data_IF_754520013468
#
_entry.id   IF_754520013468
#
_cell.length_a   1.000
_cell.length_b   1.000
_cell.length_c   1.000
_cell.angle_alpha   90.00
_cell.angle_beta   90.00
_cell.angle_gamma   90.00
#
_symmetry.space_group_name_H-M   'P 1'
#
loop_
_entity.id
_entity.type
_entity.pdbx_description
1 polymer ?
#
# COMPACT_ATOMS: atom_id res chain seq x y z
N UNK A 1 -22.24 8.85 24.41
CA UNK A 1 -22.32 7.31 24.58
C UNK A 1 -20.98 6.65 24.32
N UNK A 2 -19.80 5.96 24.87
CA UNK A 2 -18.89 5.63 24.36
C UNK A 2 -18.60 4.62 23.07
N UNK A 3 -18.24 5.05 21.91
CA UNK A 3 -17.91 4.15 21.08
C UNK A 3 -16.72 3.23 21.36
N UNK A 4 -17.10 1.77 21.53
CA UNK A 4 -15.76 0.92 21.14
C UNK A 4 -15.14 0.84 19.91
N UNK A 5 -13.91 1.30 20.55
CA UNK A 5 -12.90 1.13 20.07
C UNK A 5 -11.99 -0.58 19.36
N UNK A 6 -11.93 -0.82 18.29
CA UNK A 6 -11.84 -1.82 17.65
C UNK A 6 -10.77 -1.85 16.45
N UNK A 7 -9.95 -2.56 16.40
CA UNK A 7 -8.99 -2.75 15.38
C UNK A 7 -9.51 -2.36 14.29
N UNK A 8 -9.08 -1.74 13.03
CA UNK A 8 -9.10 -1.73 11.77
C UNK A 8 -8.05 -2.17 10.80
N UNK A 9 -9.07 -3.21 9.81
CA UNK A 9 -8.70 -3.57 8.94
C UNK A 9 -7.79 -3.01 7.71
N UNK A 10 -6.81 -2.73 7.27
CA UNK A 10 -6.36 -1.81 6.09
C UNK A 10 -6.34 -3.00 5.29
N UNK A 11 -5.85 -3.09 3.70
CA UNK A 11 -5.69 -3.38 3.05
C UNK A 11 -4.57 -2.49 2.53
N UNK A 12 -3.56 -3.37 1.50
CA UNK A 12 -2.28 -2.47 0.54
C UNK A 12 -2.20 -3.14 -0.48
N UNK A 13 -1.56 -2.55 -1.65
CA UNK A 13 -0.88 -2.75 -2.46
C UNK A 13 0.17 -2.89 -3.09
N UNK A 14 1.07 -3.49 -3.56
CA UNK A 14 2.53 -3.28 -4.11
C UNK A 14 2.56 -3.67 -5.63
N UNK A 15 2.26 -2.36 -6.31
CA UNK A 15 2.01 -2.83 -7.65
C UNK A 15 3.18 -2.04 -8.53
N UNK A 16 3.70 -2.87 -9.67
CA UNK A 16 4.62 -3.06 -10.34
C UNK A 16 4.62 -2.64 -11.66
N UNK A 17 5.01 -1.76 -12.24
CA UNK A 17 5.01 -1.81 -13.71
C UNK A 17 5.75 -2.58 -14.36
N UNK A 18 5.70 -2.27 -15.62
CA UNK A 18 6.71 -3.47 -17.15
C UNK A 18 8.20 -2.96 -16.32
N UNK A 19 8.46 -2.20 -15.93
CA UNK A 19 9.71 -1.23 -15.40
C UNK A 19 10.07 -2.15 -14.18
N UNK A 20 9.25 -2.77 -13.55
CA UNK A 20 9.92 -3.25 -12.52
C UNK A 20 9.99 -2.10 -11.14
N UNK A 21 9.15 -0.88 -11.53
CA UNK A 21 9.01 0.35 -10.69
C UNK A 21 7.67 0.01 -9.45
N UNK A 22 7.36 0.79 -8.48
CA UNK A 22 6.62 0.43 -7.47
C UNK A 22 5.67 1.51 -7.06
N UNK A 23 4.51 1.68 -7.41
CA UNK A 23 3.90 2.51 -7.10
C UNK A 23 3.41 3.32 -5.67
N UNK A 24 4.23 4.94 -5.60
CA UNK A 24 3.74 5.35 -4.17
C UNK A 24 2.74 6.33 -4.18
N UNK A 25 2.42 6.30 -3.03
CA UNK A 25 1.97 7.49 -2.78
C UNK A 25 2.42 8.46 -1.48
N UNK A 26 2.03 9.82 -1.74
CA UNK A 26 2.88 10.39 -0.72
C UNK A 26 1.17 11.25 -0.18
N UNK A 27 1.31 10.64 1.94
CA UNK A 27 0.47 10.61 2.55
C UNK A 27 0.54 12.03 3.18
N UNK A 28 -0.71 12.79 2.98
CA UNK A 28 -1.19 14.13 4.09
C UNK A 28 -1.70 13.95 5.40
N UNK A 29 -2.27 12.74 5.74
CA UNK A 29 -3.04 12.70 6.79
C UNK A 29 -2.30 11.60 7.49
N UNK A 30 -2.69 11.06 8.61
CA UNK A 30 -2.81 10.34 9.68
C UNK A 30 -3.71 8.88 9.47
N UNK A 31 -2.92 8.33 9.42
CA UNK A 31 -1.33 7.71 10.12
C UNK A 31 -0.54 8.12 9.36
N UNK A 32 0.69 8.01 10.10
CA UNK A 32 2.11 8.68 8.87
C UNK A 32 1.85 9.54 8.35
N UNK A 33 2.02 10.52 8.35
CA UNK A 33 1.54 11.71 7.85
C UNK A 33 2.83 12.08 7.55
N UNK A 34 2.98 12.19 6.06
CA UNK A 34 3.85 13.05 5.13
C UNK A 34 4.95 12.05 5.28
N UNK A 35 4.54 10.77 4.45
CA UNK A 35 5.33 9.56 4.39
C UNK A 35 4.91 9.08 2.55
N UNK A 36 6.28 8.14 2.48
CA UNK A 36 5.47 7.50 1.35
C UNK A 36 5.10 6.47 1.34
N UNK A 37 3.78 5.82 0.97
CA UNK A 37 3.44 4.75 1.38
C UNK A 37 2.83 3.74 -0.10
N UNK A 38 2.10 2.45 0.03
CA UNK A 38 1.51 1.56 -0.93
C UNK A 38 0.29 2.36 -1.29
N UNK A 39 -0.27 2.57 -1.89
CA UNK A 39 -1.59 2.43 -2.20
C UNK A 39 -2.62 1.52 -1.44
N UNK A 40 -3.94 1.98 -1.43
CA UNK A 40 -4.56 0.71 -0.14
C UNK A 40 -5.50 1.47 0.49
N UNK A 41 -6.14 1.09 1.62
CA UNK A 41 -7.25 1.95 2.12
C UNK A 41 -8.06 0.59 2.99
N UNK A 42 -9.17 1.91 3.98
CA UNK A 42 -9.70 0.46 4.74
C UNK A 42 -10.84 -0.10 4.18
N UNK A 43 -10.68 -1.62 4.54
CA UNK A 43 -11.70 -2.48 4.02
C UNK A 43 -13.00 -2.14 4.65
N UNK A 44 -14.05 -2.61 4.16
CA UNK A 44 -15.42 -2.42 4.51
C UNK A 44 -16.35 -3.65 4.82
N UNK A 45 -17.88 -3.33 5.94
CA UNK A 45 -18.02 -4.20 6.28
C UNK A 45 -18.70 -5.15 5.43
N UNK A 46 -18.54 -6.19 5.63
CA UNK A 46 -18.96 -7.55 4.51
C UNK A 46 -18.12 -7.55 3.36
N UNK A 47 -16.93 -6.95 3.32
CA UNK A 47 -16.04 -6.61 2.33
C UNK A 47 -15.24 -7.99 2.26
N UNK A 48 -14.57 -8.57 1.19
CA UNK A 48 -13.92 -9.34 1.01
C UNK A 48 -12.26 -8.36 0.77
N UNK A 49 -11.24 -9.41 1.61
CA UNK A 49 -9.71 -8.42 1.33
C UNK A 49 -9.36 -8.24 0.03
N UNK A 50 -9.75 -8.87 -0.71
CA UNK A 50 -9.17 -9.05 -2.08
C UNK A 50 -9.71 -7.75 -3.17
N UNK A 51 -11.50 -8.06 -2.36
CA UNK A 51 -12.35 -7.26 -3.75
C UNK A 51 -12.21 -5.59 -2.81
N UNK A 52 -11.69 -5.45 -1.35
CA UNK A 52 -11.11 -3.99 -0.67
C UNK A 52 -10.19 -3.25 -1.04
N UNK A 53 -8.91 -4.45 -1.86
CA UNK A 53 -8.19 -3.60 -2.17
C UNK A 53 -8.06 -3.06 -3.66
N UNK A 54 -8.75 -3.72 -4.67
CA UNK A 54 -8.70 -3.96 -5.89
C UNK A 54 -9.81 -2.02 -5.77
N UNK A 55 -10.66 -2.31 -5.27
CA UNK A 55 -11.44 -1.18 -5.32
C UNK A 55 -11.32 0.08 -4.71
N UNK A 56 -9.67 0.18 -3.60
CA UNK A 56 -8.85 1.17 -3.37
C UNK A 56 -8.56 1.59 -4.01
N UNK A 57 -7.34 0.64 -4.79
CA UNK A 57 -6.61 0.97 -5.75
C UNK A 57 -7.43 1.77 -6.78
N UNK A 58 -8.48 1.24 -7.46
CA UNK A 58 -8.69 1.96 -8.63
C UNK A 58 -9.67 3.59 -8.04
N UNK A 59 -10.03 3.46 -6.89
CA UNK A 59 -10.26 4.75 -6.49
C UNK A 59 -9.33 5.88 -5.91
N UNK A 60 -8.26 5.36 -5.44
CA UNK A 60 -7.14 6.26 -4.99
C UNK A 60 -6.43 6.59 -6.27
N UNK A 61 -5.92 5.44 -7.27
CA UNK A 61 -5.01 6.01 -8.43
C UNK A 61 -5.32 5.14 -9.26
N UNK A 62 -6.50 5.04 -9.81
CA UNK A 62 -7.30 5.12 -11.23
C UNK A 62 -6.69 3.64 -11.95
N UNK A 63 -6.22 2.51 -10.64
CA UNK A 63 -5.78 1.40 -12.02
C UNK A 63 -6.26 -0.08 -11.44
N UNK A 64 -6.87 -0.41 -12.93
CA UNK A 64 -7.28 -1.51 -12.38
C UNK A 64 -6.53 -2.62 -12.37
N UNK A 65 -6.67 -3.45 -11.26
CA UNK A 65 -5.14 -4.76 -11.02
C UNK A 65 -6.06 -5.78 -10.58
N UNK A 66 -4.93 -7.08 -10.64
CA UNK A 66 -5.43 -8.21 -10.27
C UNK A 66 -4.42 -8.70 -8.86
N UNK A 67 -4.71 -9.55 -8.14
CA UNK A 67 -4.01 -9.81 -6.91
C UNK A 67 -2.92 -11.13 -7.87
N UNK A 68 -1.98 -10.81 -7.69
CA UNK A 68 -0.54 -11.53 -7.79
C UNK A 68 -0.20 -12.46 -6.28
N UNK A 69 -0.19 -12.30 -5.44
CA UNK A 69 0.00 -13.13 -4.47
C UNK A 69 -0.33 -12.35 -2.69
N UNK A 70 -0.52 -12.88 -1.25
CA UNK A 70 -0.10 -12.44 -0.19
C UNK A 70 1.21 -11.77 0.12
N UNK A 71 2.11 -10.80 0.31
CA UNK A 71 3.00 -10.62 0.26
C UNK A 71 2.74 -11.01 2.27
N UNK A 72 2.43 -9.97 2.72
CA UNK A 72 2.39 -10.11 4.44
C UNK A 72 1.34 -9.32 5.23
N UNK A 73 1.10 -9.48 6.43
CA UNK A 73 0.18 -8.46 7.12
C UNK A 73 1.73 -7.63 8.18
N UNK A 74 1.12 -6.80 8.32
CA UNK A 74 1.91 -5.62 9.11
C UNK A 74 0.82 -4.95 10.22
N UNK A 75 1.02 -4.44 11.51
CA UNK A 75 1.01 -4.04 12.76
C UNK A 75 0.82 -2.65 12.90
N UNK A 76 -0.30 -1.93 12.83
CA UNK A 76 0.13 0.24 13.61
C UNK A 76 -0.22 -0.08 14.86
N UNK A 77 0.29 0.03 15.90
CA UNK A 77 -0.38 -0.01 17.14
C UNK A 77 0.30 1.35 17.77
N UNK A 78 -0.16 2.32 17.75
CA UNK A 78 -0.04 3.32 19.02
C UNK A 78 -1.14 4.16 19.62
N UNK A 79 -1.70 3.50 20.71
CA UNK A 79 -2.00 3.59 21.55
C UNK A 79 -2.78 5.24 22.44
N UNK A 80 -1.43 5.98 22.15
CA UNK A 80 -1.28 7.69 22.57
C UNK A 80 -1.92 8.14 21.81
N UNK A 81 -2.20 7.59 20.14
CA UNK A 81 -2.59 7.83 18.88
C UNK A 81 -3.85 7.57 18.66
N UNK A 82 -4.69 6.88 19.72
CA UNK A 82 -5.71 5.65 18.91
C UNK A 82 -5.90 4.85 18.28
N UNK A 83 -4.30 4.61 17.67
CA UNK A 83 -4.25 4.27 16.24
C UNK A 83 -3.84 2.44 16.45
N UNK A 84 -4.93 1.64 15.71
CA UNK A 84 -4.97 0.40 16.04
C UNK A 84 -4.69 -0.18 14.51
N UNK A 85 -4.30 -0.71 13.56
CA UNK A 85 -4.75 -0.76 12.08
C UNK A 85 -4.17 -2.95 12.33
N UNK A 86 -4.41 -3.38 11.44
CA UNK A 86 -4.15 -4.62 11.32
C UNK A 86 -4.00 -4.55 9.16
N UNK A 87 -3.02 -4.58 8.72
CA UNK A 87 -2.96 -4.25 7.47
C UNK A 87 -2.92 -5.91 6.81
N UNK A 88 -3.24 -5.80 5.76
CA UNK A 88 -3.26 -7.23 4.67
C UNK A 88 -2.85 -6.53 3.08
N UNK A 89 -1.35 -6.73 2.83
CA UNK A 89 -0.71 -6.41 2.01
C UNK A 89 -0.53 -7.42 0.82
N UNK A 90 -0.22 -6.74 -0.57
CA UNK A 90 -0.74 -8.23 -1.64
C UNK A 90 0.39 -7.71 -2.30
N UNK A 91 0.79 -8.40 -3.33
CA UNK A 91 1.26 -8.34 -4.26
C UNK A 91 0.37 -8.37 -5.71
N UNK A 92 0.43 -7.09 -6.29
CA UNK A 92 -0.54 -7.46 -7.69
C UNK A 92 -0.01 -6.85 -8.97
N UNK A 93 -0.33 -6.61 -9.65
CA UNK A 93 -0.26 -6.58 -11.22
C UNK A 93 -1.44 -5.36 -12.08
N UNK A 94 -0.79 -4.68 -12.57
CA UNK A 94 -1.86 -3.87 -13.89
C UNK A 94 -2.04 -4.13 -14.80
N UNK A 95 -3.85 -4.07 -15.33
CA UNK A 95 -4.42 -5.02 -15.75
C UNK A 95 -4.76 -3.32 -17.29
N UNK A 96 -5.18 -2.56 -16.36
CA UNK A 96 -5.42 -1.51 -17.13
C UNK A 96 -5.73 -0.05 -16.21
N UNK A 97 -5.67 1.03 -17.74
CA UNK A 97 -5.97 2.32 -16.62
C UNK A 97 -4.56 2.72 -16.66
N UNK A 98 -4.41 4.15 -16.26
CA UNK A 98 -2.55 5.35 -15.83
C UNK A 98 -3.31 5.90 -14.67
N UNK A 99 -1.60 5.20 -14.21
CA UNK A 99 -2.31 5.95 -12.28
C UNK A 99 -2.37 7.44 -12.46
N UNK A 100 -3.17 7.89 -11.58
CA UNK A 100 -3.82 9.60 -11.89
C UNK A 100 -3.74 9.23 -10.15
N UNK A 101 -3.91 10.50 -9.44
CA UNK A 101 -4.65 10.50 -8.16
C UNK A 101 -5.82 11.18 -8.23
N UNK A 102 -6.74 10.49 -7.70
CA UNK A 102 -7.73 10.39 -8.01
C UNK A 102 -8.79 10.72 -6.74
N UNK A 103 -7.92 11.08 -5.50
CA UNK A 103 -8.34 11.33 -3.98
C UNK A 103 -8.54 12.46 -4.06
N UNK A 104 -10.10 12.87 -3.95
CA UNK A 104 -10.42 14.88 -3.66
C UNK A 104 -10.66 14.77 -2.64
N UNK A 105 -10.03 14.58 -1.50
CA UNK A 105 -9.84 15.06 0.01
C UNK A 105 -8.54 15.21 0.76
N UNK A 106 -7.64 15.37 -0.37
CA UNK A 106 -6.46 16.08 0.06
C UNK A 106 -5.59 14.99 0.83
N UNK A 107 -6.12 13.64 1.54
CA UNK A 107 -5.63 12.70 1.94
C UNK A 107 -4.38 12.11 1.47
N UNK A 108 -3.99 12.43 -0.31
CA UNK A 108 -3.02 12.02 -0.84
C UNK A 108 -2.40 12.96 -1.75
N UNK A 109 -1.39 13.47 -1.57
CA UNK A 109 -0.49 14.28 -2.24
C UNK A 109 0.23 14.00 -3.61
N UNK A 110 1.21 14.03 -3.87
CA UNK A 110 2.12 13.35 -5.59
C UNK A 110 2.01 11.94 -5.19
N UNK A 111 2.13 11.79 -5.92
CA UNK A 111 2.35 9.92 -6.34
C UNK A 111 3.20 9.49 -7.63
N UNK A 112 3.84 8.70 -7.72
CA UNK A 112 5.09 8.21 -8.27
C UNK A 112 5.53 7.05 -8.60
N UNK A 113 6.17 6.71 -9.67
CA UNK A 113 6.83 5.23 -9.83
C UNK A 113 8.43 5.24 -9.09
N UNK A 114 8.60 4.13 -8.46
CA UNK A 114 10.35 4.39 -7.84
C UNK A 114 11.09 3.20 -8.04
N UNK A 115 11.72 3.12 -8.48
CA UNK A 115 12.68 1.55 -8.64
C UNK A 115 12.86 0.90 -7.43
N UNK A 116 12.54 -0.13 -7.16
CA UNK A 116 12.80 -0.84 -5.93
C UNK A 116 14.02 -1.37 -4.91
N UNK A 117 15.27 -0.46 -6.10
CA UNK A 117 16.33 -0.16 -5.49
C UNK A 117 16.84 1.17 -5.09
N UNK A 118 15.92 2.20 -5.21
CA UNK A 118 16.01 3.45 -5.16
C UNK A 118 14.89 3.99 -4.48
N UNK A 119 14.17 3.32 -3.34
CA UNK A 119 13.06 4.32 -2.82
C UNK A 119 13.00 5.00 -2.40
N UNK A 120 12.12 6.23 -1.96
CA UNK A 120 12.55 7.91 -1.43
C UNK A 120 12.12 7.24 -0.15
N UNK A 121 12.48 8.26 0.76
CA UNK A 121 12.25 8.69 2.06
C UNK A 121 11.32 9.73 2.71
N UNK A 122 10.70 9.54 3.31
CA UNK A 122 10.60 8.75 4.16
C UNK A 122 9.35 7.69 3.90
N UNK A 123 9.16 6.26 4.49
CA UNK A 123 8.44 5.54 4.00
C UNK A 123 7.11 5.36 5.26
N UNK A 124 5.83 4.90 4.83
CA UNK A 124 5.36 4.70 5.98
C UNK A 124 5.43 3.10 6.38
N UNK A 125 5.28 3.34 7.75
CA UNK A 125 6.15 1.55 8.84
C UNK A 125 5.42 0.51 7.98
N UNK A 126 4.24 0.70 7.85
CA UNK A 126 3.04 -0.32 7.51
C UNK A 126 3.47 -0.64 5.89
N UNK A 127 4.08 0.25 5.33
CA UNK A 127 4.60 0.31 4.15
C UNK A 127 6.17 -1.01 3.64
N UNK A 128 6.73 -0.75 5.06
CA UNK A 128 8.58 -1.49 4.70
C UNK A 128 7.91 -3.08 4.48
N UNK A 129 7.16 -3.44 5.00
CA UNK A 129 7.60 -5.29 5.34
C UNK A 129 7.20 -5.75 3.82
N UNK A 130 5.98 -5.27 3.35
CA UNK A 130 5.54 -5.13 2.03
C UNK A 130 6.53 -5.27 0.94
N UNK A 131 7.00 -3.73 0.83
CA UNK A 131 8.23 -3.33 0.29
C UNK A 131 9.65 -4.16 0.52
N UNK A 132 9.77 -4.78 1.31
CA UNK A 132 10.59 -6.00 1.48
C UNK A 132 10.41 -7.28 0.99
N UNK A 133 9.51 -7.59 1.47
CA UNK A 133 8.64 -9.03 0.92
C UNK A 133 8.86 -9.46 -0.54
N UNK A 134 8.07 -7.87 -1.26
CA UNK A 134 8.87 -7.70 -2.76
C UNK A 134 9.74 -7.78 -3.67
N UNK A 135 11.00 -6.92 -2.52
CA UNK A 135 12.24 -7.13 -3.25
C UNK A 135 13.18 -8.54 -3.20
N UNK A 136 12.33 -9.46 -2.49
CA UNK A 136 12.87 -11.13 -1.57
C UNK A 136 12.39 -10.99 -3.20
N UNK A 137 10.89 -11.44 -3.55
CA UNK A 137 10.50 -12.04 -4.24
C UNK A 137 11.12 -11.76 -6.05
N UNK A 138 11.94 -9.93 -5.41
CA UNK A 138 12.18 -9.77 -7.44
C UNK A 138 13.79 -10.44 -7.45
N UNK A 139 14.27 -10.35 -6.05
CA UNK A 139 15.33 -10.95 -6.16
C UNK A 139 15.69 -12.53 -6.40
N UNK A 140 14.45 -13.39 -5.90
CA UNK A 140 14.32 -14.87 -6.09
C UNK A 140 13.89 -15.02 -7.54
N UNK A 141 13.15 -14.50 -8.06
CA UNK A 141 12.43 -14.40 -9.70
C UNK A 141 13.62 -14.08 -10.59
N UNK A 142 14.74 -13.29 -10.56
CA UNK A 142 15.41 -12.44 -11.48
C UNK A 142 17.01 -12.62 -11.17
N UNK A 143 17.39 -13.35 -10.16
CA UNK A 143 18.28 -13.66 -9.28
C UNK A 143 19.59 -12.69 -9.08
N UNK A 144 18.81 -11.48 -8.77
CA UNK A 144 19.54 -10.39 -8.93
C UNK A 144 19.19 -9.73 -7.46
N UNK A 145 20.39 -9.08 -6.64
CA UNK A 145 20.12 -8.51 -5.17
C UNK A 145 20.08 -7.29 -5.35
N UNK A 146 18.99 -6.70 -5.05
CA UNK A 146 18.27 -4.82 -4.84
C UNK A 146 18.15 -4.82 -3.33
N UNK A 147 18.77 -5.83 -2.55
CA UNK A 147 18.01 -5.31 -0.85
C UNK A 147 19.16 -3.83 -0.51
N UNK A 148 20.00 -3.73 -1.16
CA UNK A 148 21.01 -2.83 -0.36
C UNK A 148 20.79 -1.45 -0.80
#
# INVERSE_FOLDING_TARGET
MAVEATPRIGVGAVILNERDEVLLVWRNRAPEQHTWSIPGGKVDLYETLETAVIREVKEEVNLDIVIDGLLCTAETIRPERQEHWISVLYSTKVVSGEARNLEEGGAIGEIGWFPLHKLPSPLASFAVPALEAMKQQYTQKHGTDISQ
#
